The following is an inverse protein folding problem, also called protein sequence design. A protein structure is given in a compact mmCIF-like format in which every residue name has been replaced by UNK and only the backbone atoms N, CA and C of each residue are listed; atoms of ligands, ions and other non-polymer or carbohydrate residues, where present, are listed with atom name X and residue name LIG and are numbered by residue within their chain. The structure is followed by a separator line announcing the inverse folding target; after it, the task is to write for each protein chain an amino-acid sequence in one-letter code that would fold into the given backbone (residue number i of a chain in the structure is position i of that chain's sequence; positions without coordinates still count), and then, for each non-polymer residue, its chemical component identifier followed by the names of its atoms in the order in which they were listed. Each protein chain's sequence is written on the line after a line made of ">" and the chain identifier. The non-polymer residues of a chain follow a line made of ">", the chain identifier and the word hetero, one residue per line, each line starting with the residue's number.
data_IF_634039921638
#
_entry.id   IF_634039921638
#
_cell.length_a   1.000
_cell.length_b   1.000
_cell.length_c   1.000
_cell.angle_alpha   90.00
_cell.angle_beta   90.00
_cell.angle_gamma   90.00
#
_symmetry.space_group_name_H-M   'P 1'
#
loop_
_entity.id
_entity.type
_entity.pdbx_description
1 polymer ?
#
# COMPACT_ATOMS: atom_id res chain seq x y z
N UNK A 1 71.54 -10.73 -7.56
CA UNK A 1 72.72 -12.14 -8.33
C UNK A 1 71.31 -13.13 -8.01
N UNK A 2 71.04 -14.03 -8.99
CA UNK A 2 70.73 -15.38 -9.54
C UNK A 2 70.83 -16.00 -8.62
N UNK A 3 69.94 -17.18 -8.65
CA UNK A 3 69.81 -18.44 -9.51
C UNK A 3 68.19 -18.66 -8.63
N UNK A 4 67.13 -19.40 -10.05
CA UNK A 4 67.55 -19.91 -11.58
C UNK A 4 67.19 -21.77 -10.97
N UNK A 5 66.87 -22.34 -11.92
CA UNK A 5 66.36 -23.43 -11.73
C UNK A 5 64.87 -24.08 -11.09
N UNK A 6 63.63 -23.90 -11.86
CA UNK A 6 63.24 -25.22 -12.83
C UNK A 6 63.29 -26.60 -11.79
N UNK A 7 62.05 -27.21 -12.19
CA UNK A 7 61.74 -28.73 -11.80
C UNK A 7 60.56 -28.44 -12.60
N UNK A 8 60.04 -29.03 -13.90
CA UNK A 8 58.92 -29.78 -14.52
C UNK A 8 58.82 -30.84 -14.25
N UNK A 9 57.24 -31.68 -13.60
CA UNK A 9 57.06 -32.82 -14.17
C UNK A 9 55.70 -32.65 -13.98
N UNK A 10 55.39 -34.02 -15.63
CA UNK A 10 54.67 -34.21 -15.86
C UNK A 10 53.28 -35.50 -15.11
N UNK A 11 52.06 -35.46 -14.66
CA UNK A 11 50.69 -36.76 -15.11
C UNK A 11 50.26 -36.24 -13.87
N UNK A 12 48.74 -36.61 -14.68
CA UNK A 12 47.75 -37.56 -15.03
C UNK A 12 46.82 -37.98 -13.89
N UNK A 13 45.72 -37.59 -13.66
CA UNK A 13 45.18 -38.38 -13.27
C UNK A 13 43.58 -37.16 -13.02
N UNK A 14 42.61 -37.81 -14.08
CA UNK A 14 41.46 -37.19 -14.37
C UNK A 14 40.94 -38.34 -13.32
N UNK A 15 40.21 -37.38 -11.98
CA UNK A 15 39.22 -37.77 -10.93
C UNK A 15 38.04 -37.25 -11.27
N UNK A 16 37.16 -38.22 -11.31
CA UNK A 16 35.79 -37.62 -11.65
C UNK A 16 35.46 -37.01 -9.73
N UNK A 17 35.63 -35.92 -9.48
CA UNK A 17 34.38 -35.28 -8.36
C UNK A 17 33.33 -35.47 -8.72
N UNK A 18 32.59 -35.83 -7.65
CA UNK A 18 31.51 -35.63 -7.11
C UNK A 18 30.82 -34.50 -6.60
N UNK A 19 30.15 -33.51 -7.79
CA UNK A 19 29.71 -32.75 -6.64
C UNK A 19 29.18 -32.88 -5.45
N UNK A 20 29.31 -32.34 -4.59
CA UNK A 20 29.16 -31.85 -3.41
C UNK A 20 28.47 -30.87 -3.27
N UNK A 21 27.20 -30.98 -1.95
CA UNK A 21 26.45 -29.84 -1.83
C UNK A 21 27.04 -28.60 -1.63
N UNK A 22 26.92 -27.10 -2.11
CA UNK A 22 27.01 -25.96 -1.49
C UNK A 22 27.25 -25.06 -2.86
N UNK A 23 26.27 -24.48 -2.85
CA UNK A 23 26.45 -23.36 -3.59
C UNK A 23 25.44 -21.90 -2.72
N UNK A 24 26.65 -21.79 -2.09
CA UNK A 24 26.65 -20.12 -1.18
C UNK A 24 27.60 -19.88 -1.58
N UNK A 25 28.13 -18.91 -2.40
CA UNK A 25 29.22 -18.04 -2.62
C UNK A 25 30.20 -17.51 -0.95
N UNK A 26 31.43 -17.33 -1.15
CA UNK A 26 31.67 -16.43 0.37
C UNK A 26 31.17 -14.77 0.49
N UNK A 27 30.70 -14.67 -0.45
CA UNK A 27 29.93 -13.41 -0.62
C UNK A 27 28.09 -13.48 -0.72
N UNK A 28 27.42 -13.20 0.22
CA UNK A 28 25.81 -13.22 0.36
C UNK A 28 25.65 -11.98 -0.40
N UNK A 29 25.21 -12.34 -1.39
CA UNK A 29 24.71 -11.52 -2.20
C UNK A 29 22.80 -11.90 -1.92
N UNK A 30 22.92 -10.95 -0.94
CA UNK A 30 21.86 -10.57 -0.18
C UNK A 30 21.15 -9.69 -1.60
N UNK A 31 19.68 -9.89 -1.96
CA UNK A 31 18.78 -9.13 -3.11
C UNK A 31 18.51 -7.84 -2.24
N UNK A 32 19.58 -7.13 -2.69
CA UNK A 32 19.44 -5.11 -2.76
C UNK A 32 18.75 -4.94 -4.01
N UNK A 33 17.82 -5.50 -4.41
CA UNK A 33 17.18 -4.84 -5.33
C UNK A 33 16.36 -3.88 -4.32
N UNK A 34 15.81 -2.90 -4.33
CA UNK A 34 14.73 -2.24 -3.50
C UNK A 34 13.30 -3.27 -3.58
N UNK A 35 12.85 -3.47 -3.09
CA UNK A 35 11.77 -4.12 -2.88
C UNK A 35 10.45 -3.07 -3.78
N UNK A 36 10.78 -3.31 -4.82
CA UNK A 36 9.61 -2.88 -5.87
C UNK A 36 8.19 -3.10 -5.17
N UNK A 37 7.78 -1.77 -4.39
CA UNK A 37 6.15 -1.89 -3.88
C UNK A 37 5.88 -1.02 -5.14
N UNK A 38 4.69 -2.41 -6.21
CA UNK A 38 3.79 -2.19 -6.81
C UNK A 38 2.69 -1.17 -5.94
N UNK A 39 2.83 -0.24 -6.05
CA UNK A 39 2.11 0.96 -5.63
C UNK A 39 0.84 0.56 -6.74
N UNK A 40 0.13 -0.62 -6.97
CA UNK A 40 -1.12 -0.49 -7.39
C UNK A 40 -2.06 -0.73 -6.59
N UNK A 41 -3.13 0.12 -7.19
CA UNK A 41 -4.32 0.59 -6.85
C UNK A 41 -5.12 -0.34 -6.74
N UNK A 42 -4.90 -1.60 -5.70
CA UNK A 42 -5.59 -2.62 -5.39
C UNK A 42 -7.38 -2.16 -4.92
N UNK A 43 -8.39 -2.60 -5.89
CA UNK A 43 -9.55 -1.95 -5.17
C UNK A 43 -10.12 -2.34 -4.39
N UNK A 44 -10.79 -1.46 -2.92
CA UNK A 44 -11.44 -1.80 -2.23
C UNK A 44 -12.65 -3.22 -2.40
N UNK A 45 -12.20 -4.09 -1.66
CA UNK A 45 -13.02 -5.30 -1.50
C UNK A 45 -13.95 -5.78 0.06
N UNK A 46 -14.77 -6.49 -0.30
CA UNK A 46 -15.51 -7.12 0.95
C UNK A 46 -15.41 -8.49 1.17
N UNK A 47 -15.13 -9.23 2.25
CA UNK A 47 -15.70 -10.08 2.72
C UNK A 47 -16.28 -10.54 3.79
N UNK A 48 -17.26 -10.96 3.90
CA UNK A 48 -18.40 -11.50 5.42
C UNK A 48 -18.54 -13.21 4.77
N UNK A 49 -19.27 -13.90 6.08
CA UNK A 49 -19.80 -14.92 6.17
C UNK A 49 -21.02 -15.53 7.13
N UNK A 50 -21.65 -16.12 6.73
CA UNK A 50 -22.71 -16.74 8.17
C UNK A 50 -22.72 -18.35 7.89
N UNK A 51 -22.96 -18.92 8.81
CA UNK A 51 -22.93 -20.59 8.68
C UNK A 51 -23.55 -21.48 7.47
N UNK A 52 -24.37 -20.29 6.14
CA UNK A 52 -24.66 -20.66 5.35
C UNK A 52 -23.84 -20.89 4.33
N UNK A 53 -23.74 -19.26 3.87
CA UNK A 53 -23.18 -18.61 3.15
C UNK A 53 -21.77 -17.49 3.19
N UNK A 54 -21.09 -17.92 1.91
CA UNK A 54 -19.65 -17.13 1.94
C UNK A 54 -20.27 -16.03 0.96
N UNK A 55 -19.79 -14.85 1.18
CA UNK A 55 -19.72 -13.40 0.49
C UNK A 55 -18.63 -12.76 0.21
N UNK A 56 -18.33 -12.46 -1.12
CA UNK A 56 -16.79 -12.07 -1.55
C UNK A 56 -17.24 -10.43 -2.66
N UNK A 57 -16.78 -9.32 -2.28
CA UNK A 57 -16.96 -8.75 -3.31
C UNK A 57 -16.39 -7.45 -3.59
N UNK A 58 -15.98 -6.54 -5.15
CA UNK A 58 -15.41 -5.99 -5.65
C UNK A 58 -15.93 -4.76 -5.75
N UNK A 59 -15.33 -3.07 -5.50
CA UNK A 59 -15.91 -2.29 -5.36
C UNK A 59 -15.13 -2.04 -6.81
N UNK A 60 -15.75 -1.44 -7.80
CA UNK A 60 -15.47 -0.88 -9.16
C UNK A 60 -15.98 0.43 -9.32
N UNK A 61 -15.49 1.19 -10.41
CA UNK A 61 -16.24 2.77 -10.56
C UNK A 61 -17.80 3.09 -10.67
N UNK A 62 -18.11 2.27 -11.05
CA UNK A 62 -19.46 1.78 -11.85
C UNK A 62 -20.52 0.74 -11.37
N UNK A 63 -19.82 -0.20 -10.60
CA UNK A 63 -20.45 -1.67 -9.75
C UNK A 63 -19.71 -2.38 -8.62
N UNK A 64 -20.58 -2.24 -7.48
CA UNK A 64 -20.28 -3.29 -6.59
C UNK A 64 -20.38 -4.85 -7.28
N UNK A 65 -19.54 -5.22 -7.45
CA UNK A 65 -19.89 -7.20 -7.82
C UNK A 65 -19.76 -7.89 -6.29
N UNK A 66 -20.76 -8.78 -6.55
CA UNK A 66 -20.33 -9.55 -5.04
C UNK A 66 -21.12 -10.94 -5.82
N UNK A 67 -20.14 -11.89 -5.50
CA UNK A 67 -19.63 -13.24 -5.69
C UNK A 67 -20.56 -13.53 -3.80
N UNK A 68 -21.20 -14.97 -4.15
CA UNK A 68 -21.94 -15.50 -3.39
C UNK A 68 -22.11 -17.19 -3.29
N UNK A 69 -21.13 -18.10 -2.32
CA UNK A 69 -21.43 -19.06 -2.35
C UNK A 69 -21.95 -19.62 -1.28
N UNK A 70 -22.41 -20.88 -1.34
CA UNK A 70 -22.75 -21.76 -0.67
C UNK A 70 -21.16 -22.16 0.46
N UNK A 71 -21.19 -21.91 1.81
CA UNK A 71 -20.59 -22.30 2.97
C UNK A 71 -19.99 -24.13 2.94
N UNK A 72 -21.03 -24.91 2.79
CA UNK A 72 -20.05 -25.88 3.04
C UNK A 72 -19.60 -26.56 1.53
N UNK A 73 -20.23 -26.25 0.87
CA UNK A 73 -20.04 -26.56 -0.72
C UNK A 73 -19.17 -25.99 -1.46
N UNK A 74 -18.85 -24.53 -1.27
CA UNK A 74 -18.39 -23.78 -2.22
C UNK A 74 -19.00 -23.43 -3.40
N UNK A 75 -19.91 -23.98 -3.94
CA UNK A 75 -21.20 -23.90 -5.07
C UNK A 75 -21.51 -22.50 -4.83
N UNK A 76 -21.68 -21.95 -6.12
CA UNK A 76 -21.90 -20.09 -6.47
C UNK A 76 -23.97 -20.26 -6.25
N UNK A 77 -24.41 -19.32 -5.84
CA UNK A 77 -25.40 -18.74 -6.27
C UNK A 77 -25.91 -18.51 -7.06
N UNK A 78 -26.56 -19.76 -7.63
CA UNK A 78 -27.12 -18.61 -9.08
C UNK A 78 -28.06 -18.52 -9.55
N UNK A 79 -28.82 -18.42 -8.59
CA UNK A 79 -30.01 -18.22 -8.64
C UNK A 79 -30.73 -17.18 -7.30
N UNK A 80 -31.39 -16.38 -6.89
CA UNK A 80 -32.02 -15.57 -5.50
C UNK A 80 -31.87 -14.01 -6.49
N UNK A 81 -32.42 -13.36 -4.83
CA UNK A 81 -31.80 -11.82 -5.03
C UNK A 81 -31.33 -11.84 -3.91
N UNK A 82 -30.03 -10.83 -4.50
CA UNK A 82 -29.59 -9.87 -2.97
C UNK A 82 -29.61 -8.22 -2.92
N UNK A 83 -30.12 -8.15 -1.74
CA UNK A 83 -30.11 -6.74 -1.43
C UNK A 83 -29.23 -6.05 -0.80
N UNK A 84 -28.75 -4.88 -0.61
CA UNK A 84 -27.72 -4.30 0.86
C UNK A 84 -28.56 -3.08 1.07
N UNK A 85 -28.08 -2.68 2.09
CA UNK A 85 -27.97 -1.71 2.99
C UNK A 85 -26.73 -0.58 3.58
N UNK A 86 -27.05 0.51 3.55
CA UNK A 86 -25.52 1.58 3.61
C UNK A 86 -26.45 2.23 4.44
N UNK A 87 -26.75 2.99 5.75
CA UNK A 87 -27.26 3.39 6.73
C UNK A 87 -28.55 3.48 6.54
N UNK A 88 -29.85 4.41 5.56
CA UNK A 88 -30.36 4.78 4.68
C UNK A 88 -30.51 4.31 3.50
N UNK A 89 -29.53 3.88 2.41
CA UNK A 89 -29.46 3.58 1.46
C UNK A 89 -29.87 2.31 1.13
N UNK A 90 -30.63 1.82 0.31
CA UNK A 90 -31.19 0.64 0.20
C UNK A 90 -30.91 0.22 -1.62
N UNK A 91 -30.08 -0.62 -1.68
CA UNK A 91 -30.64 -1.07 -3.41
C UNK A 91 -30.57 -2.60 -3.69
N UNK A 92 -31.12 -2.90 -4.71
CA UNK A 92 -31.14 -4.43 -5.19
C UNK A 92 -29.94 -5.20 -6.10
N UNK A 93 -29.32 -5.87 -6.50
CA UNK A 93 -28.47 -6.33 -6.82
C UNK A 93 -28.84 -6.71 -8.24
N UNK A 94 -28.81 -6.83 -9.54
CA UNK A 94 -29.45 -7.40 -11.04
C UNK A 94 -27.88 -8.71 -10.86
N UNK A 95 -28.59 -9.54 -10.65
CA UNK A 95 -27.92 -11.31 -10.73
C UNK A 95 -27.69 -11.65 -12.47
N UNK A 96 -26.22 -11.48 -12.76
CA UNK A 96 -25.53 -12.22 -13.87
C UNK A 96 -25.30 -13.47 -13.67
N UNK A 97 -26.20 -14.53 -14.00
CA UNK A 97 -26.26 -15.83 -13.73
C UNK A 97 -24.94 -16.71 -14.82
N UNK A 98 -24.90 -16.40 -16.00
CA UNK A 98 -23.90 -17.00 -16.80
C UNK A 98 -22.56 -16.58 -16.00
N UNK A 99 -22.41 -15.54 -14.81
CA UNK A 99 -21.45 -15.33 -14.65
C UNK A 99 -21.20 -15.40 -12.90
N UNK A 100 -22.48 -15.50 -12.35
CA UNK A 100 -22.28 -16.34 -10.93
C UNK A 100 -22.32 -14.85 -10.15
N UNK A 101 -22.28 -13.49 -10.19
CA UNK A 101 -22.37 -12.33 -9.59
C UNK A 101 -23.57 -11.50 -9.76
N UNK A 102 -23.74 -10.99 -8.39
CA UNK A 102 -24.67 -9.84 -7.96
C UNK A 102 -24.41 -8.65 -8.42
N UNK A 103 -24.89 -8.08 -9.16
CA UNK A 103 -24.24 -6.43 -10.11
C UNK A 103 -25.09 -5.56 -9.20
N UNK A 104 -24.32 -4.73 -8.10
CA UNK A 104 -25.41 -3.08 -7.66
C UNK A 104 -24.81 -2.08 -8.64
N UNK A 105 -25.60 -1.67 -9.10
CA UNK A 105 -25.09 -0.42 -9.83
C UNK A 105 -25.90 0.84 -9.53
N UNK A 106 -26.74 0.96 -8.43
CA UNK A 106 -27.14 2.23 -7.85
C UNK A 106 -26.07 3.03 -7.68
N UNK A 107 -26.67 4.42 -8.05
CA UNK A 107 -25.77 5.59 -8.07
C UNK A 107 -26.10 6.28 -7.01
N UNK A 108 -26.97 5.92 -5.37
CA UNK A 108 -26.73 6.77 -4.30
C UNK A 108 -25.70 5.47 -3.83
N UNK A 109 -25.99 4.49 -3.58
CA UNK A 109 -25.08 3.45 -3.26
C UNK A 109 -23.74 3.82 -3.70
N UNK A 110 -22.96 3.97 -4.82
CA UNK A 110 -21.85 3.83 -5.35
C UNK A 110 -20.93 4.67 -4.96
N UNK A 111 -21.80 5.89 -4.89
CA UNK A 111 -21.31 7.29 -4.57
C UNK A 111 -21.07 7.38 -2.93
N UNK A 112 -21.86 7.05 -2.28
CA UNK A 112 -21.57 6.96 -0.94
C UNK A 112 -20.43 5.58 -0.47
N UNK A 113 -20.37 4.47 -1.34
CA UNK A 113 -19.00 3.47 -1.00
C UNK A 113 -17.41 4.44 -1.31
N UNK A 114 -17.76 4.99 -2.80
CA UNK A 114 -16.32 5.94 -3.68
C UNK A 114 -16.30 6.43 -2.08
N UNK A 115 -16.45 6.88 -1.07
CA UNK A 115 -15.92 8.24 -0.06
C UNK A 115 -14.89 7.35 0.50
N UNK A 116 -13.59 7.95 1.16
CA UNK A 116 -13.12 7.27 2.03
C UNK A 116 -13.56 7.19 3.16
N UNK A 117 -13.23 5.78 3.69
CA UNK A 117 -13.58 5.38 5.32
C UNK A 117 -14.24 3.94 5.37
N UNK A 118 -14.90 3.73 6.31
CA UNK A 118 -15.19 2.53 6.46
C UNK A 118 -16.57 2.15 6.00
N UNK A 119 -17.22 1.51 5.26
CA UNK A 119 -18.70 1.40 5.43
C UNK A 119 -18.95 0.10 5.61
N UNK A 120 -19.90 0.21 6.70
CA UNK A 120 -20.98 -1.27 7.32
C UNK A 120 -21.67 -1.43 6.44
N UNK A 121 -21.99 -2.35 5.32
CA UNK A 121 -23.13 -2.74 4.54
C UNK A 121 -23.69 -3.97 5.70
N UNK A 122 -25.12 -4.56 5.11
CA UNK A 122 -26.08 -5.49 6.05
C UNK A 122 -26.50 -5.65 4.29
N UNK A 123 -26.11 -6.79 3.69
CA UNK A 123 -26.78 -7.45 2.96
C UNK A 123 -28.02 -8.71 3.16
N UNK A 124 -29.10 -8.37 2.16
CA UNK A 124 -29.77 -10.15 2.38
C UNK A 124 -30.15 -10.79 1.57
N UNK A 125 -29.70 -11.88 1.45
CA UNK A 125 -29.91 -13.16 0.39
C UNK A 125 -31.11 -13.97 0.81
N UNK A 126 -31.71 -14.16 -1.11
CA UNK A 126 -32.90 -14.95 -0.65
C UNK A 126 -32.28 -15.80 -2.02
N UNK A 127 -32.21 -16.54 -1.09
CA UNK A 127 -31.40 -18.00 -2.44
C UNK A 127 -32.28 -19.79 -2.13
N UNK A 128 -33.57 -19.37 -3.18
CA UNK A 128 -34.69 -20.31 -2.85
C UNK A 128 -35.78 -20.44 -1.94
N UNK A 129 -35.75 -21.29 -0.58
CA UNK A 129 -36.26 -21.32 0.21
C UNK A 129 -35.22 -20.94 1.11
N UNK A 130 -34.37 -20.22 1.15
CA UNK A 130 -33.42 -19.99 2.08
C UNK A 130 -33.26 -18.20 2.40
N UNK A 131 -33.01 -17.71 3.64
CA UNK A 131 -32.77 -16.13 3.46
C UNK A 131 -31.90 -15.98 4.49
N UNK A 132 -30.63 -15.21 4.34
CA UNK A 132 -30.17 -14.82 5.49
C UNK A 132 -29.48 -13.41 4.79
N UNK A 133 -29.02 -12.94 6.60
CA UNK A 133 -28.56 -11.59 6.81
C UNK A 133 -27.10 -11.82 7.02
N UNK A 134 -26.25 -10.80 5.89
CA UNK A 134 -24.95 -11.26 5.83
C UNK A 134 -24.27 -9.59 6.48
N UNK A 135 -23.59 -9.03 7.27
CA UNK A 135 -22.84 -8.26 7.44
C UNK A 135 -21.47 -8.05 7.25
N UNK A 136 -20.97 -6.96 6.72
CA UNK A 136 -20.01 -6.74 6.58
C UNK A 136 -19.35 -5.76 6.02
N UNK A 137 -18.25 -5.23 5.82
CA UNK A 137 -17.64 -4.12 6.02
C UNK A 137 -16.63 -3.71 4.54
N UNK A 138 -16.50 -2.64 4.05
CA UNK A 138 -15.91 -2.37 2.80
C UNK A 138 -14.87 -1.17 3.09
N UNK A 139 -13.82 -1.37 3.29
CA UNK A 139 -12.58 0.16 3.47
C UNK A 139 -12.14 0.60 2.29
N UNK A 140 -12.25 1.86 2.06
CA UNK A 140 -12.32 2.66 0.75
C UNK A 140 -10.80 3.86 1.43
N UNK A 141 -9.59 3.84 0.75
CA UNK A 141 -8.78 4.43 1.36
C UNK A 141 -8.59 5.98 0.66
N UNK A 142 -8.20 6.63 2.04
CA UNK A 142 -8.48 8.00 1.49
C UNK A 142 -6.86 8.81 0.64
N UNK A 143 -6.55 9.44 0.32
CA UNK A 143 -5.92 10.18 -0.33
C UNK A 143 -5.13 11.33 0.40
N UNK A 144 -4.50 10.30 1.82
CA UNK A 144 -3.46 10.57 2.55
C UNK A 144 -1.91 11.02 1.71
N UNK A 145 -2.35 11.89 0.66
CA UNK A 145 -1.35 13.26 0.62
C UNK A 145 -1.46 14.22 1.34
N UNK A 146 -1.27 13.78 2.32
CA UNK A 146 -1.04 15.13 3.64
C UNK A 146 0.82 15.00 4.15
N UNK A 147 1.00 15.90 2.35
CA UNK A 147 2.09 16.83 2.74
C UNK A 147 1.72 17.88 3.61
N UNK A 148 2.40 17.15 4.53
CA UNK A 148 2.94 18.00 5.66
C UNK A 148 3.78 19.38 5.14
N UNK A 149 3.26 20.50 3.93
CA UNK A 149 4.48 21.23 3.69
C UNK A 149 4.63 21.86 4.95
N UNK A 150 5.97 21.49 5.64
CA UNK A 150 6.18 22.86 6.54
C UNK A 150 5.68 23.72 6.04
N UNK A 151 4.79 24.86 6.55
CA UNK A 151 4.88 25.92 5.72
C UNK A 151 5.50 26.89 6.54
N UNK A 152 6.80 26.78 5.47
CA UNK A 152 8.13 28.01 6.10
C UNK A 152 7.37 29.33 6.46
N UNK A 153 6.99 29.26 7.71
CA UNK A 153 6.30 30.68 8.23
C UNK A 153 7.20 32.39 7.64
N UNK A 154 6.96 33.02 7.12
CA UNK A 154 7.84 34.01 6.70
C UNK A 154 8.52 34.90 7.87
N UNK A 155 8.42 34.58 8.76
CA UNK A 155 9.08 35.23 9.99
C UNK A 155 10.01 34.17 10.63
N UNK A 156 10.41 33.29 10.00
CA UNK A 156 11.94 32.63 10.35
C UNK A 156 12.47 32.81 9.59
N UNK A 157 12.89 33.51 8.33
CA UNK A 157 13.32 34.46 7.65
C UNK A 157 13.78 35.74 8.27
N UNK A 158 13.05 36.84 8.49
CA UNK A 158 13.33 37.43 9.87
C UNK A 158 13.83 37.53 10.89
N UNK A 159 13.66 36.48 11.64
CA UNK A 159 14.95 36.02 12.89
C UNK A 159 16.12 35.99 12.70
N UNK A 160 16.49 35.29 11.16
CA UNK A 160 17.77 35.27 10.88
C UNK A 160 18.23 36.68 10.77
N UNK A 161 17.64 37.65 9.78
CA UNK A 161 18.22 38.69 9.82
C UNK A 161 18.28 40.09 10.47
N UNK A 162 17.89 39.67 11.71
CA UNK A 162 17.88 40.66 12.80
C UNK A 162 19.06 39.71 13.69
N UNK A 163 19.60 38.57 13.28
CA UNK A 163 20.64 38.51 14.14
C UNK A 163 22.09 38.56 13.39
N UNK A 164 21.60 38.96 12.23
CA UNK A 164 23.06 38.85 11.22
C UNK A 164 23.47 40.66 11.37
N UNK A 165 22.03 41.44 11.35
CA UNK A 165 22.37 42.56 11.33
C UNK A 165 22.93 43.35 12.64
N UNK A 166 22.57 42.38 13.87
CA UNK A 166 23.03 42.67 15.16
C UNK A 166 24.42 42.04 15.38
N UNK A 167 24.57 41.33 14.55
CA UNK A 167 26.13 40.76 14.31
C UNK A 167 27.27 41.67 13.98
N UNK A 168 26.79 42.19 12.91
CA UNK A 168 27.57 42.92 12.18
C UNK A 168 27.29 44.69 12.29
N UNK A 169 26.92 44.91 13.14
CA UNK A 169 26.73 46.15 13.55
C UNK A 169 27.45 46.11 15.16
N UNK A 170 27.75 44.88 16.01
CA UNK A 170 28.40 44.64 17.26
C UNK A 170 30.04 44.48 16.43
N UNK A 171 30.07 43.85 15.46
CA UNK A 171 31.63 44.34 14.25
C UNK A 171 32.14 45.35 14.23
N UNK A 172 31.39 46.26 13.22
CA UNK A 172 31.46 47.26 12.96
C UNK A 172 32.10 48.60 14.35
N UNK A 173 30.80 48.01 15.62
CA UNK A 173 31.37 49.05 16.39
C UNK A 173 33.05 48.76 17.32
N UNK A 174 33.11 47.43 17.28
CA UNK A 174 34.76 46.91 17.58
C UNK A 174 35.71 47.36 17.21
N UNK A 175 35.51 47.33 15.53
CA UNK A 175 36.54 47.80 15.00
C UNK A 175 36.91 49.11 14.77
N UNK A 176 35.73 50.42 14.73
CA UNK A 176 36.02 51.65 15.21
C UNK A 176 36.40 52.00 16.58
N UNK A 177 36.53 50.96 17.48
CA UNK A 177 37.19 51.26 18.76
C UNK A 177 38.61 50.84 18.31
N UNK A 178 38.87 49.89 17.99
CA UNK A 178 40.07 49.49 17.79
C UNK A 178 41.34 50.38 16.89
N UNK A 179 40.90 50.86 15.86
CA UNK A 179 41.61 52.27 15.01
C UNK A 179 41.26 53.50 15.63
N UNK A 180 40.74 53.80 16.75
CA UNK A 180 40.54 55.25 17.74
C UNK A 180 41.86 54.84 18.70
N UNK A 181 42.72 53.91 19.32
CA UNK A 181 43.39 53.61 19.95
C UNK A 181 45.14 53.89 19.25
N UNK A 182 45.02 53.98 17.62
CA UNK A 182 46.59 53.87 17.63
C UNK A 182 46.85 55.50 17.17
N UNK A 183 45.85 56.19 17.28
CA UNK A 183 46.56 57.46 17.06
C UNK A 183 46.26 58.89 18.48
N UNK A 184 46.96 58.10 19.43
CA UNK A 184 47.25 58.84 20.57
C UNK A 184 48.60 58.61 21.04
#
# INVERSE_FOLDING_TARGET
>A
MNRCLIALVLLFGCGLGYAAPGAHGPSGEHLDAPAATSAGTTRPTIEANTEAFELVGTLYDDELSILVDRYATNEPVTAGTLEVELGEIKAQAKLHADLGDFSFTDAALLKALQAPGQHALVFTLVAGAESDLIEGRITVGGDEHGHDHVAWKPWAGAAIAVVLALGLFVMIRRYRRRTGAMNR
#
